data_IF_349765320701
#
_entry.id   IF_349765320701
#
_cell.length_a   1.000
_cell.length_b   1.000
_cell.length_c   1.000
_cell.angle_alpha   90.00
_cell.angle_beta   90.00
_cell.angle_gamma   90.00
#
_symmetry.space_group_name_H-M   'P 1'
#
loop_
_entity.id
_entity.type
_entity.pdbx_description
1 polymer ?
#
# COMPACT_ATOMS: atom_id res chain seq x y z
N UNK A 1 -2.49 21.81 5.96
CA UNK A 1 -1.66 22.26 7.00
C UNK A 1 -1.94 22.38 7.97
N UNK A 2 -1.45 21.00 9.39
CA UNK A 2 -1.87 20.79 10.81
C UNK A 2 -0.07 22.05 11.25
N UNK A 3 -0.84 23.19 11.56
CA UNK A 3 -0.04 24.30 11.83
C UNK A 3 -0.19 24.80 13.19
N UNK A 4 0.25 24.31 14.15
CA UNK A 4 0.49 24.88 15.59
C UNK A 4 1.26 23.14 16.33
N UNK A 5 1.96 23.85 17.64
CA UNK A 5 2.51 23.06 18.65
C UNK A 5 1.23 22.33 19.34
N UNK A 6 1.32 20.94 18.73
CA UNK A 6 0.48 20.28 18.78
C UNK A 6 0.82 18.68 19.75
N UNK A 7 0.30 18.98 20.99
CA UNK A 7 0.34 17.87 21.62
C UNK A 7 -0.99 17.22 21.27
N UNK A 8 -0.86 16.11 20.37
CA UNK A 8 -1.80 15.68 19.51
C UNK A 8 -2.36 14.03 20.27
N UNK A 9 -3.39 13.70 20.93
CA UNK A 9 -3.96 12.64 20.79
C UNK A 9 -3.62 12.18 19.23
N UNK A 10 -3.34 10.96 19.62
CA UNK A 10 -3.24 10.00 18.19
C UNK A 10 -4.11 8.95 18.56
N UNK A 11 -5.16 8.73 17.69
CA UNK A 11 -5.93 7.54 17.53
C UNK A 11 -4.89 6.27 17.31
N UNK A 12 -5.05 5.36 18.46
CA UNK A 12 -4.68 3.85 17.69
C UNK A 12 -5.58 3.16 16.85
N UNK A 13 -5.40 2.84 15.86
CA UNK A 13 -6.67 1.99 15.60
C UNK A 13 -6.72 0.35 16.32
N UNK A 14 -6.42 -0.06 17.16
CA UNK A 14 -6.64 -1.44 17.79
C UNK A 14 -5.05 -1.57 17.90
N UNK A 15 -4.42 -2.18 18.78
CA UNK A 15 -3.04 -2.46 18.80
C UNK A 15 -2.50 -3.44 17.86
N UNK A 16 -3.53 -3.96 16.67
CA UNK A 16 -3.20 -4.96 15.61
C UNK A 16 -3.82 -6.08 16.23
N UNK A 17 -4.23 -7.06 15.44
CA UNK A 17 -4.48 -8.66 16.04
C UNK A 17 -3.16 -9.13 15.29
N UNK A 18 -2.94 -10.13 15.99
CA UNK A 18 -2.17 -11.12 16.14
C UNK A 18 -0.67 -10.82 16.63
N UNK A 19 0.09 -10.69 15.66
CA UNK A 19 1.46 -10.04 16.17
C UNK A 19 1.79 -8.58 16.62
N UNK A 20 0.23 -7.94 16.28
CA UNK A 20 0.18 -6.35 16.27
C UNK A 20 0.78 -5.90 17.52
N UNK A 21 0.14 -6.50 18.82
CA UNK A 21 0.50 -5.98 20.45
C UNK A 21 1.81 -6.09 20.74
N UNK A 22 2.80 -7.02 19.80
CA UNK A 22 4.07 -7.03 20.20
C UNK A 22 5.07 -5.68 19.55
N UNK A 23 4.28 -6.02 18.06
CA UNK A 23 5.48 -4.76 17.34
C UNK A 23 4.62 -3.64 17.96
N UNK A 24 3.57 -3.27 18.32
CA UNK A 24 3.19 -1.87 18.79
C UNK A 24 3.49 -1.49 20.07
N UNK A 25 3.39 -2.51 21.12
CA UNK A 25 4.33 -2.16 22.35
C UNK A 25 6.21 -2.61 22.06
N UNK A 26 6.85 -2.29 20.94
CA UNK A 26 7.97 -2.00 21.16
C UNK A 26 8.08 -0.84 19.80
N UNK A 27 7.19 -0.68 19.16
CA UNK A 27 7.14 0.84 18.37
C UNK A 27 6.76 2.18 18.80
N UNK A 28 6.13 1.92 20.26
CA UNK A 28 5.52 3.26 20.91
C UNK A 28 6.76 3.50 21.42
N UNK A 29 7.43 2.53 22.12
CA UNK A 29 9.06 3.25 23.41
C UNK A 29 9.68 3.82 22.25
N UNK A 30 9.90 3.53 20.94
CA UNK A 30 10.99 4.05 20.02
C UNK A 30 10.18 5.30 19.59
N UNK A 31 8.76 5.69 19.13
CA UNK A 31 8.68 6.84 18.75
C UNK A 31 8.79 7.94 19.82
N UNK A 32 8.17 7.41 21.09
CA UNK A 32 8.05 8.50 22.21
C UNK A 32 9.83 9.34 22.96
N UNK A 33 10.53 7.84 22.49
CA UNK A 33 12.07 7.86 23.10
C UNK A 33 12.90 8.64 21.96
N UNK A 34 11.89 8.69 20.49
CA UNK A 34 12.65 9.94 19.50
C UNK A 34 12.06 11.01 20.06
N UNK A 35 10.83 11.60 20.20
CA UNK A 35 10.35 12.85 20.48
C UNK A 35 10.82 13.15 21.54
N UNK A 36 11.03 12.54 22.80
CA UNK A 36 11.56 12.84 24.59
C UNK A 36 12.72 13.46 23.78
N UNK A 37 13.90 12.81 22.91
CA UNK A 37 14.96 13.13 22.71
C UNK A 37 15.39 14.06 21.85
N UNK A 38 14.50 14.42 20.76
CA UNK A 38 14.27 15.54 20.07
C UNK A 38 13.81 16.39 20.45
N UNK A 39 12.87 17.08 21.27
CA UNK A 39 12.61 17.95 21.91
C UNK A 39 13.01 18.24 23.38
N UNK A 40 13.48 17.75 23.91
CA UNK A 40 14.19 17.72 25.23
C UNK A 40 12.55 17.30 26.46
N UNK A 41 12.04 16.53 26.01
CA UNK A 41 10.54 16.79 26.61
C UNK A 41 9.30 17.95 26.79
N UNK A 42 9.74 19.04 25.66
CA UNK A 42 8.66 20.13 25.26
C UNK A 42 7.39 19.42 24.45
N UNK A 43 7.61 18.30 23.96
CA UNK A 43 6.44 17.86 22.87
C UNK A 43 6.67 16.05 23.27
N UNK A 44 5.25 15.86 23.19
CA UNK A 44 4.69 14.31 23.87
C UNK A 44 3.97 13.89 22.65
N UNK A 45 3.62 12.41 22.49
CA UNK A 45 2.22 11.70 21.90
C UNK A 45 1.47 11.62 22.83
N UNK A 46 0.12 12.23 22.87
CA UNK A 46 -0.69 11.10 23.67
C UNK A 46 -1.62 10.54 23.01
N UNK A 47 -1.36 9.05 23.22
CA UNK A 47 -1.75 7.77 22.63
C UNK A 47 -3.19 7.77 23.35
N UNK A 48 -4.14 7.62 22.25
CA UNK A 48 -5.91 7.39 22.60
C UNK A 48 -6.10 6.03 22.05
N UNK A 49 -6.14 4.79 22.60
CA UNK A 49 -6.68 3.51 22.07
C UNK A 49 -7.83 3.60 21.89
N UNK A 50 -8.21 2.90 20.42
CA UNK A 50 -9.06 2.88 19.43
C UNK A 50 -9.73 1.37 19.09
N UNK A 51 -11.22 0.98 19.67
CA UNK A 51 -10.94 -0.74 19.32
C UNK A 51 -11.17 -0.89 17.33
N UNK A 52 -10.31 -1.98 17.15
CA UNK A 52 -10.82 -2.21 15.90
C UNK A 52 -10.37 -3.72 16.03
N UNK A 53 -10.29 -4.50 14.68
CA UNK A 53 -10.07 -5.91 14.65
C UNK A 53 -10.88 -7.34 15.55
N UNK A 54 -10.04 -7.74 15.72
CA UNK A 54 -10.74 -9.17 16.83
C UNK A 54 -10.91 -9.05 18.21
N UNK A 55 -9.74 -7.90 18.95
CA UNK A 55 -9.82 -7.34 19.84
C UNK A 55 -11.06 -6.84 20.04
N UNK A 56 -12.08 -5.91 18.95
CA UNK A 56 -13.19 -4.90 18.73
C UNK A 56 -14.26 -6.07 18.92
N UNK A 57 -14.52 -7.10 18.03
CA UNK A 57 -15.34 -7.94 17.77
C UNK A 57 -15.48 -9.01 19.13
N UNK A 58 -14.52 -9.37 19.91
CA UNK A 58 -14.43 -9.81 21.56
C UNK A 58 -15.25 -9.06 22.54
N UNK A 59 -14.90 -7.45 22.02
CA UNK A 59 -15.30 -6.80 23.53
C UNK A 59 -16.74 -6.70 23.27
N UNK A 60 -17.13 -5.98 21.54
CA UNK A 60 -18.74 -5.42 21.71
C UNK A 60 -18.98 -6.26 20.51
N UNK A 61 -18.67 -7.30 19.81
CA UNK A 61 -19.53 -7.90 18.71
C UNK A 61 -19.01 -7.17 16.82
N UNK A 62 -18.52 -5.94 17.01
CA UNK A 62 -18.63 -5.31 15.50
C UNK A 62 -17.34 -4.94 15.82
N UNK A 63 -16.56 -5.31 14.42
CA UNK A 63 -15.09 -5.22 13.86
C UNK A 63 -14.47 -3.97 13.99
N UNK A 64 -15.17 -3.01 13.51
CA UNK A 64 -14.90 -1.61 13.48
C UNK A 64 -15.72 -1.06 14.08
N UNK A 65 -15.96 -0.21 14.92
CA UNK A 65 -17.04 0.40 15.63
C UNK A 65 -16.95 1.50 14.92
N UNK A 66 -18.33 2.89 14.98
CA UNK A 66 -18.42 3.64 14.50
C UNK A 66 -17.79 4.98 14.85
N UNK A 67 -17.34 5.07 15.94
CA UNK A 67 -16.79 5.86 17.50
C UNK A 67 -15.11 5.80 17.05
N UNK A 68 -14.74 4.90 16.41
CA UNK A 68 -13.53 4.09 16.02
C UNK A 68 -13.48 5.19 15.24
N UNK A 69 -14.22 5.13 14.00
CA UNK A 69 -13.91 6.49 12.64
C UNK A 69 -14.02 7.73 12.99
N UNK A 70 -14.83 7.92 13.57
CA UNK A 70 -15.28 9.39 14.15
C UNK A 70 -13.91 9.78 15.11
N UNK A 71 -13.54 8.57 15.80
CA UNK A 71 -12.15 9.41 16.35
C UNK A 71 -11.35 9.30 15.54
N UNK A 72 -10.87 8.89 14.28
CA UNK A 72 -10.17 9.20 13.03
C UNK A 72 -10.39 10.13 12.39
N UNK A 73 -11.40 10.72 12.37
CA UNK A 73 -11.65 11.57 11.61
C UNK A 73 -11.73 13.31 12.11
N UNK A 74 -11.73 12.86 13.98
CA UNK A 74 -11.59 13.92 14.51
C UNK A 74 -10.60 14.24 14.59
N UNK A 75 -9.49 13.50 15.21
CA UNK A 75 -7.42 13.55 15.04
C UNK A 75 -6.82 13.39 13.74
N UNK A 76 -7.68 13.83 13.07
CA UNK A 76 -6.79 13.69 11.58
C UNK A 76 -5.62 12.69 11.29
N UNK A 77 -4.92 12.35 12.27
CA UNK A 77 -3.78 11.29 12.30
C UNK A 77 -3.84 10.18 13.26
N UNK A 78 -3.76 9.03 12.25
CA UNK A 78 -4.02 7.90 13.43
C UNK A 78 -2.72 6.54 12.86
N UNK A 79 -2.47 6.16 13.25
CA UNK A 79 -1.71 4.32 13.33
C UNK A 79 -2.27 3.19 13.88
N UNK A 80 -2.10 2.10 13.25
CA UNK A 80 -2.59 0.64 13.65
C UNK A 80 -1.49 0.04 12.84
N UNK A 81 -1.76 -1.45 13.92
CA UNK A 81 -0.62 -2.62 13.58
C UNK A 81 -1.98 -2.94 12.11
N UNK A 82 -1.58 -4.45 12.03
CA UNK A 82 -2.21 -5.18 11.34
C UNK A 82 -3.43 -6.14 11.77
N UNK A 83 -4.53 -5.63 10.96
CA UNK A 83 -6.08 -5.85 11.28
C UNK A 83 -6.36 -7.36 10.79
N UNK A 84 -6.95 -8.33 11.03
CA UNK A 84 -7.08 -9.35 10.32
C UNK A 84 -8.89 -9.10 9.63
N UNK A 85 -8.67 -9.65 8.11
CA UNK A 85 -10.24 -9.83 8.01
C UNK A 85 -10.75 -11.00 7.91
N UNK A 86 -11.91 -10.94 8.55
CA UNK A 86 -12.51 -12.49 8.47
C UNK A 86 -12.72 -13.28 7.89
N UNK A 87 -12.57 -14.06 7.78
CA UNK A 87 -12.68 -15.45 6.46
C UNK A 87 -14.48 -16.09 6.48
N UNK A 88 -15.01 -15.73 5.65
CA UNK A 88 -16.18 -16.00 5.04
C UNK A 88 -17.18 -14.69 6.01
N UNK A 89 -18.43 -15.24 5.21
CA UNK A 89 -19.90 -14.10 5.06
C UNK A 89 -19.75 -13.00 4.99
N UNK A 90 -19.21 -12.31 3.63
CA UNK A 90 -19.41 -11.15 3.25
C UNK A 90 -18.61 -9.90 3.87
N UNK A 91 -18.23 -10.22 4.74
CA UNK A 91 -17.42 -9.16 5.36
C UNK A 91 -16.22 -8.58 4.54
N UNK A 92 -15.90 -7.03 4.06
CA UNK A 92 -15.01 -6.46 3.77
C UNK A 92 -14.31 -6.17 4.28
N UNK A 93 -12.59 -5.80 3.85
CA UNK A 93 -11.31 -5.83 5.00
C UNK A 93 -11.50 -4.73 5.55
N UNK A 94 -11.52 -4.65 6.65
CA UNK A 94 -11.16 -3.42 7.50
C UNK A 94 -10.63 -2.31 6.90
N UNK A 95 -8.86 -2.70 6.23
CA UNK A 95 -8.44 -1.68 5.49
C UNK A 95 -9.07 -0.84 4.96
N UNK A 96 -9.77 -1.70 3.72
CA UNK A 96 -10.56 -1.30 2.68
C UNK A 96 -11.79 -0.30 3.36
N UNK A 97 -12.45 -0.77 4.29
CA UNK A 97 -13.28 0.31 4.47
C UNK A 97 -12.73 1.37 5.50
N UNK A 98 -11.76 1.73 6.22
CA UNK A 98 -11.22 3.15 6.41
C UNK A 98 -10.93 3.81 5.92
N UNK A 99 -10.37 3.06 4.43
CA UNK A 99 -9.77 4.03 3.23
C UNK A 99 -11.06 4.28 3.03
N UNK A 100 -12.22 3.74 2.67
CA UNK A 100 -13.53 4.64 1.65
C UNK A 100 -13.88 5.10 3.40
N UNK A 101 -14.27 5.09 3.99
CA UNK A 101 -15.22 5.78 4.97
C UNK A 101 -14.04 6.96 5.52
N UNK A 102 -13.03 7.12 5.16
CA UNK A 102 -12.04 8.40 5.22
C UNK A 102 -11.90 9.18 4.20
N UNK A 103 -12.27 8.51 2.94
CA UNK A 103 -11.89 9.03 1.64
C UNK A 103 -10.15 8.92 1.23
N UNK A 104 -9.47 7.76 2.21
CA UNK A 104 -7.78 7.95 1.64
C UNK A 104 -7.20 7.54 0.82
N UNK A 105 -7.87 8.28 -0.68
CA UNK A 105 -7.06 8.17 -1.82
C UNK A 105 -6.00 7.46 -2.08
N UNK A 106 -4.75 8.06 -1.57
CA UNK A 106 -3.88 7.80 -1.66
C UNK A 106 -3.07 6.81 -0.83
N UNK A 107 -2.80 5.58 -0.69
CA UNK A 107 -1.62 4.79 -0.03
C UNK A 107 -0.36 4.84 -0.55
N UNK A 108 0.42 5.33 0.85
CA UNK A 108 1.79 5.93 0.42
C UNK A 108 2.63 4.43 0.90
N UNK A 109 3.95 3.97 0.28
CA UNK A 109 4.76 3.15 1.03
C UNK A 109 6.23 3.58 -0.18
N UNK A 110 6.85 4.31 0.61
CA UNK A 110 8.30 4.53 0.33
C UNK A 110 9.28 3.18 0.90
N UNK A 111 10.04 2.84 -0.18
CA UNK A 111 10.81 2.05 -0.29
C UNK A 111 11.88 1.97 -0.62
N UNK A 112 13.19 2.05 0.68
CA UNK A 112 14.69 1.92 0.68
C UNK A 112 15.20 1.01 1.32
N UNK A 113 16.49 0.91 0.82
CA UNK A 113 17.11 0.10 1.78
C UNK A 113 18.19 0.52 2.56
N UNK A 114 18.05 -0.14 3.51
CA UNK A 114 19.19 0.21 4.69
C UNK A 114 20.44 -1.11 5.15
N UNK A 115 21.52 -0.24 5.05
CA UNK A 115 22.64 -0.53 5.17
C UNK A 115 22.89 -1.68 5.70
N UNK A 116 23.36 -3.23 5.01
CA UNK A 116 23.45 -4.56 6.02
C UNK A 116 22.58 -5.14 6.05
N UNK A 117 21.06 -4.83 5.40
CA UNK A 117 20.16 -5.51 5.33
C UNK A 117 20.53 -6.41 4.11
N UNK A 118 19.71 -8.05 4.52
CA UNK A 118 19.68 -8.87 3.58
C UNK A 118 19.46 -8.37 2.54
N UNK A 119 19.44 -8.94 1.03
CA UNK A 119 18.65 -8.43 -0.11
C UNK A 119 19.12 -9.72 -1.39
N UNK A 120 17.89 -10.05 -1.91
CA UNK A 120 18.15 -10.84 -3.32
C UNK A 120 18.69 -9.70 -4.42
N UNK A 121 18.77 -8.18 -4.23
CA UNK A 121 19.29 -7.83 -5.58
C UNK A 121 20.85 -7.52 -4.93
N UNK A 122 21.33 -7.05 -6.72
CA UNK A 122 22.83 -7.02 -6.64
C UNK A 122 22.66 -6.11 -6.31
N UNK A 123 22.91 -4.74 -6.01
CA UNK A 123 23.01 -3.42 -5.48
C UNK A 123 21.52 -3.06 -4.78
N UNK A 124 21.02 -3.53 -4.00
CA UNK A 124 19.93 -2.82 -3.47
C UNK A 124 19.79 -1.24 -2.78
N UNK A 125 20.88 -1.25 -2.17
CA UNK A 125 21.45 0.76 -2.64
C UNK A 125 20.92 1.65 -3.62
N UNK A 126 20.10 0.72 -4.73
CA UNK A 126 19.75 1.50 -5.58
C UNK A 126 18.21 1.85 -5.67
N UNK A 127 17.67 0.56 -4.94
CA UNK A 127 16.43 0.95 -4.41
C UNK A 127 16.29 2.33 -3.35
N UNK A 128 15.35 3.09 -4.12
CA UNK A 128 14.84 4.39 -3.46
C UNK A 128 13.47 4.82 -4.32
N UNK A 129 12.76 4.38 -4.00
CA UNK A 129 10.82 4.18 -4.47
C UNK A 129 10.25 5.01 -3.61
N UNK A 130 9.04 5.75 -3.71
CA UNK A 130 7.77 6.15 -3.15
C UNK A 130 6.71 5.82 -4.10
N UNK A 131 6.02 4.77 -3.49
CA UNK A 131 4.83 4.51 -4.29
C UNK A 131 3.71 4.81 -3.73
N UNK A 132 2.99 5.60 -4.75
CA UNK A 132 1.37 6.51 -5.12
C UNK A 132 0.51 5.09 -5.14
N UNK A 133 -0.40 4.61 -4.61
CA UNK A 133 -0.92 3.06 -5.17
C UNK A 133 -2.44 4.03 -4.66
N UNK A 134 -3.20 4.10 -5.89
CA UNK A 134 -4.28 4.41 -6.02
C UNK A 134 -5.29 3.28 -4.70
N UNK A 135 -6.48 4.22 -3.95
CA UNK A 135 -6.70 3.70 -2.94
C UNK A 135 -8.36 3.35 -2.66
N UNK A 136 -8.72 3.54 -3.68
CA UNK A 136 -10.68 4.14 -3.52
C UNK A 136 -11.00 3.19 -4.22
N UNK A 137 -10.55 2.80 -5.87
CA UNK A 137 -11.03 2.38 -6.76
C UNK A 137 -10.55 0.94 -7.52
N UNK A 138 -10.18 0.98 -8.49
CA UNK A 138 -9.74 -0.86 -9.30
C UNK A 138 -10.41 -1.54 -8.66
N UNK A 139 -10.26 -3.12 -9.23
CA UNK A 139 -10.79 -4.43 -8.10
C UNK A 139 -11.02 -4.12 -6.76
N UNK A 140 -10.52 -3.55 -6.06
CA UNK A 140 -10.39 -3.72 -4.77
C UNK A 140 -12.18 -2.27 -4.17
N UNK A 141 -12.97 -2.04 -5.23
CA UNK A 141 -14.35 -1.21 -4.93
C UNK A 141 -15.10 -2.32 -4.63
N UNK A 142 -14.21 -3.79 -4.87
CA UNK A 142 -15.34 -4.65 -4.40
C UNK A 142 -16.60 -5.39 -4.91
N UNK A 143 -16.79 -4.80 -5.81
CA UNK A 143 -18.48 -4.88 -7.15
C UNK A 143 -17.71 -6.80 -7.85
N UNK A 144 -18.40 -7.23 -7.19
CA UNK A 144 -18.12 -8.67 -7.50
C UNK A 144 -19.11 -10.13 -7.43
N UNK A 145 -19.68 -10.62 -8.12
CA UNK A 145 -20.60 -11.48 -8.09
C UNK A 145 -20.35 -13.12 -7.91
N UNK A 146 -20.18 -13.98 -7.04
CA UNK A 146 -20.08 -15.45 -7.21
C UNK A 146 -20.43 -16.11 -8.63
N UNK A 147 -19.45 -16.76 -9.38
CA UNK A 147 -20.00 -17.54 -10.33
C UNK A 147 -21.26 -18.85 -9.92
N UNK A 148 -22.26 -19.08 -10.54
CA UNK A 148 -23.37 -19.39 -10.35
C UNK A 148 -24.19 -18.82 -9.39
N UNK A 149 -24.44 -17.48 -8.91
CA UNK A 149 -24.86 -16.97 -8.30
C UNK A 149 -26.19 -15.83 -8.87
N UNK A 150 -27.23 -15.74 -8.77
CA UNK A 150 -28.54 -15.27 -9.24
C UNK A 150 -27.93 -13.90 -9.71
N UNK A 151 -27.08 -12.93 -9.11
CA UNK A 151 -26.47 -11.61 -9.34
C UNK A 151 -25.58 -11.70 -10.65
N UNK A 152 -24.62 -12.74 -10.62
CA UNK A 152 -23.67 -13.28 -11.73
C UNK A 152 -24.55 -13.56 -12.78
N UNK A 153 -25.87 -14.43 -12.88
CA UNK A 153 -26.46 -14.61 -14.00
C UNK A 153 -27.02 -13.51 -14.62
N UNK A 154 -27.61 -12.22 -13.47
CA UNK A 154 -28.17 -11.30 -14.28
C UNK A 154 -27.08 -10.55 -14.93
N UNK A 155 -25.88 -10.47 -14.56
CA UNK A 155 -24.77 -9.58 -15.17
C UNK A 155 -24.14 -10.26 -16.70
N UNK A 156 -24.69 -11.77 -16.78
CA UNK A 156 -24.03 -12.53 -17.76
C UNK A 156 -25.57 -12.05 -19.25
N UNK A 157 -27.17 -12.22 -18.31
CA UNK A 157 -28.14 -12.11 -18.66
C UNK A 157 -28.23 -10.29 -20.00
N UNK A 158 -27.86 -9.85 -19.00
CA UNK A 158 -27.81 -8.04 -19.35
C UNK A 158 -26.33 -7.84 -20.84
N UNK A 159 -25.59 -8.53 -20.37
CA UNK A 159 -24.79 -8.75 -21.73
C UNK A 159 -25.08 -9.75 -22.60
N UNK A 160 -25.69 -10.65 -22.76
CA UNK A 160 -26.50 -11.05 -23.53
C UNK A 160 -27.18 -10.56 -24.70
N UNK A 161 -28.17 -9.54 -23.78
CA UNK A 161 -29.10 -8.96 -24.10
C UNK A 161 -28.93 -7.62 -25.10
N UNK A 162 -27.49 -6.98 -24.52
CA UNK A 162 -26.97 -5.35 -24.94
C UNK A 162 -25.70 -5.56 -25.39
N UNK A 163 -24.90 -6.92 -25.44
CA UNK A 163 -23.08 -6.96 -25.24
C UNK A 163 -23.00 -8.01 -26.10
N UNK A 164 -23.53 -8.53 -26.85
CA UNK A 164 -23.66 -10.13 -27.03
C UNK A 164 -22.28 -10.61 -27.79
N UNK A 165 -21.32 -9.57 -28.40
CA UNK A 165 -19.84 -9.67 -28.62
C UNK A 165 -18.98 -9.62 -27.49
N UNK A 166 -19.61 -8.93 -26.56
CA UNK A 166 -18.68 -9.02 -25.20
C UNK A 166 -18.96 -10.34 -24.60
N UNK A 167 -20.01 -10.80 -24.59
CA UNK A 167 -20.58 -11.71 -23.74
C UNK A 167 -19.98 -13.05 -24.50
N UNK A 168 -19.77 -13.06 -25.75
CA UNK A 168 -18.65 -13.74 -26.87
C UNK A 168 -17.44 -13.89 -26.27
N UNK A 169 -17.38 -13.04 -25.57
CA UNK A 169 -15.33 -13.36 -24.79
C UNK A 169 -15.34 -14.04 -23.73
N UNK A 170 -16.30 -14.59 -23.12
CA UNK A 170 -16.45 -15.11 -21.99
C UNK A 170 -16.57 -16.37 -22.34
N UNK A 171 -15.39 -17.48 -22.10
CA UNK A 171 -15.22 -18.25 -23.12
C UNK A 171 -16.07 -19.70 -22.53
N UNK A 172 -16.81 -19.59 -21.52
CA UNK A 172 -17.55 -20.75 -20.71
C UNK A 172 -18.64 -19.69 -20.36
N UNK A 173 -18.82 -18.30 -20.68
CA UNK A 173 -20.54 -17.92 -20.11
C UNK A 173 -21.53 -18.31 -21.18
N UNK A 174 -21.33 -19.33 -21.31
CA UNK A 174 -23.02 -19.81 -22.15
C UNK A 174 -22.89 -21.49 -21.55
N UNK A 175 -24.62 -21.71 -21.34
CA UNK A 175 -24.53 -23.42 -21.47
C UNK A 175 -24.06 -24.17 -22.62
N UNK A 176 -24.44 -23.95 -23.90
CA UNK A 176 -24.22 -23.88 -25.16
C UNK A 176 -22.45 -24.19 -25.04
N UNK A 177 -21.33 -23.39 -24.77
CA UNK A 177 -20.40 -23.61 -24.99
C UNK A 177 -19.56 -24.67 -23.55
N UNK A 178 -20.77 -24.79 -22.79
CA UNK A 178 -19.62 -26.10 -21.66
C UNK A 178 -20.63 -26.93 -22.32
N UNK A 179 -21.49 -26.97 -22.88
CA UNK A 179 -21.82 -28.14 -23.64
C UNK A 179 -20.47 -29.07 -24.83
N UNK A 180 -20.22 -27.88 -25.60
CA UNK A 180 -19.61 -28.17 -26.76
C UNK A 180 -18.43 -28.44 -25.90
N UNK A 181 -17.90 -27.94 -24.78
CA UNK A 181 -16.55 -28.36 -24.42
C UNK A 181 -16.27 -30.21 -23.25
N UNK A 182 -17.73 -30.20 -22.85
CA UNK A 182 -18.29 -31.52 -22.80
C UNK A 182 -17.49 -32.69 -23.70
N UNK A 183 -18.44 -32.42 -25.23
CA UNK A 183 -18.06 -33.54 -25.85
C UNK A 183 -16.86 -33.65 -26.58
N UNK A 184 -16.07 -32.35 -26.27
CA UNK A 184 -14.74 -32.90 -26.76
C UNK A 184 -14.08 -32.88 -25.49
N UNK A 185 -13.99 -33.12 -24.52
CA UNK A 185 -13.45 -33.81 -23.53
C UNK A 185 -14.14 -35.44 -23.57
N UNK A 186 -15.28 -35.62 -24.00
CA UNK A 186 -16.05 -37.02 -23.97
C UNK A 186 -14.57 -37.98 -25.28
N UNK A 187 -14.52 -36.85 -26.35
CA UNK A 187 -13.40 -36.98 -27.25
C UNK A 187 -12.64 -37.93 -27.21
N UNK A 188 -12.05 -37.75 -26.05
CA UNK A 188 -10.58 -37.92 -25.46
C UNK A 188 -10.67 -38.64 -24.10
N UNK A 189 -11.80 -39.40 -23.78
CA UNK A 189 -12.09 -40.25 -22.68
C UNK A 189 -11.82 -40.04 -21.27
N UNK A 190 -12.01 -38.46 -21.46
CA UNK A 190 -12.40 -38.13 -19.96
C UNK A 190 -13.85 -37.55 -19.54
N UNK A 191 -14.73 -38.49 -19.33
CA UNK A 191 -16.17 -38.19 -18.89
C UNK A 191 -16.73 -37.32 -18.59
N UNK A 192 -18.15 -37.32 -19.57
CA UNK A 192 -19.24 -36.32 -19.67
C UNK A 192 -19.55 -36.27 -17.94
N UNK A 193 -19.32 -34.47 -17.96
CA UNK A 193 -20.21 -34.33 -16.72
C UNK A 193 -21.19 -32.76 -16.91
N UNK A 194 -22.29 -32.99 -16.42
CA UNK A 194 -23.23 -31.70 -16.51
C UNK A 194 -22.46 -30.69 -15.72
N UNK A 195 -22.09 -29.23 -15.97
CA UNK A 195 -21.51 -28.53 -15.27
C UNK A 195 -22.51 -27.15 -15.70
N UNK A 196 -22.98 -27.05 -14.74
CA UNK A 196 -23.69 -25.65 -14.50
C UNK A 196 -22.34 -24.28 -15.33
N UNK A 197 -22.96 -23.32 -15.51
CA UNK A 197 -22.73 -21.69 -16.07
C UNK A 197 -22.17 -21.12 -14.59
N UNK A 198 -20.80 -21.19 -14.24
CA UNK A 198 -20.13 -21.13 -13.34
C UNK A 198 -18.90 -19.88 -13.92
N UNK A 199 -19.26 -18.67 -13.95
CA UNK A 199 -18.64 -17.61 -14.20
C UNK A 199 -19.22 -16.83 -13.15
N UNK A 200 -17.56 -16.22 -12.34
CA UNK A 200 -17.63 -14.80 -11.83
C UNK A 200 -16.76 -14.08 -12.53
N UNK A 201 -17.89 -12.74 -12.17
CA UNK A 201 -18.01 -11.41 -12.74
C UNK A 201 -17.32 -10.58 -11.34
N UNK A 202 -16.19 -9.62 -11.97
CA UNK A 202 -15.75 -8.85 -11.06
C UNK A 202 -15.87 -7.18 -12.02
N UNK A 203 -15.91 -6.23 -11.57
CA UNK A 203 -15.84 -5.03 -12.16
C UNK A 203 -15.11 -4.12 -11.46
N UNK A 204 -13.70 -3.56 -12.93
CA UNK A 204 -12.52 -3.40 -12.67
C UNK A 204 -13.40 -1.12 -13.14
N UNK A 205 -13.73 -0.16 -12.03
CA UNK A 205 -13.67 0.66 -12.46
C UNK A 205 -12.24 1.46 -12.19
N UNK A 206 -12.15 2.84 -13.34
CA UNK A 206 -11.02 3.56 -12.93
C UNK A 206 -11.37 4.94 -13.44
N UNK A 207 -11.89 5.94 -12.60
CA UNK A 207 -12.02 7.10 -13.55
C UNK A 207 -11.02 7.89 -13.06
N UNK A 208 -11.34 9.40 -14.34
CA UNK A 208 -10.40 10.77 -14.39
C UNK A 208 -10.17 11.37 -12.98
N UNK A 209 -11.45 11.43 -11.88
CA UNK A 209 -10.84 12.14 -10.62
C UNK A 209 -10.40 11.53 -9.75
N UNK A 210 -10.34 9.87 -9.56
CA UNK A 210 -9.09 9.22 -8.94
C UNK A 210 -8.05 9.33 -9.75
N UNK A 211 -7.83 9.35 -10.56
CA UNK A 211 -6.37 9.32 -11.39
C UNK A 211 -5.58 10.85 -11.00
N UNK A 212 -6.71 11.39 -11.32
CA UNK A 212 -6.16 13.22 -10.92
C UNK A 212 -5.47 13.52 -9.65
N UNK A 213 -6.46 13.16 -8.93
CA UNK A 213 -6.04 13.28 -6.87
C UNK A 213 -4.65 12.50 -6.99
N UNK A 214 -4.80 11.28 -7.68
CA UNK A 214 -3.55 10.53 -7.18
C UNK A 214 -1.88 10.98 -7.96
N UNK A 215 -2.54 11.25 -9.12
CA UNK A 215 -0.99 11.98 -9.84
C UNK A 215 -0.78 13.00 -9.34
N UNK A 216 -1.72 14.06 -9.05
CA UNK A 216 -1.40 14.77 -8.54
C UNK A 216 -0.65 15.01 -7.07
N UNK A 217 -1.19 14.08 -6.45
CA UNK A 217 -0.46 14.20 -5.37
C UNK A 217 1.22 13.75 -5.62
N UNK A 218 1.13 12.84 -6.26
CA UNK A 218 2.53 12.31 -6.68
C UNK A 218 3.72 13.35 -7.15
N UNK A 219 2.83 14.05 -8.13
CA UNK A 219 4.23 15.36 -8.76
C UNK A 219 3.87 16.11 -7.38
N UNK A 220 3.07 16.61 -7.08
CA UNK A 220 3.48 17.55 -5.93
C UNK A 220 4.62 16.81 -4.70
N UNK A 221 4.06 15.71 -4.53
CA UNK A 221 5.20 14.79 -3.81
C UNK A 221 6.55 15.05 -4.25
N UNK A 222 7.22 14.79 -5.96
CA UNK A 222 8.09 14.65 -6.23
C UNK A 222 8.92 16.22 -6.29
N UNK A 223 7.94 17.22 -6.41
CA UNK A 223 8.15 18.70 -6.23
C UNK A 223 8.53 18.84 -4.29
N UNK A 224 7.78 18.56 -4.22
CA UNK A 224 8.20 18.91 -2.35
C UNK A 224 9.79 18.28 -2.21
N UNK A 225 10.00 16.93 -2.12
CA UNK A 225 11.05 16.06 -1.89
C UNK A 225 12.12 16.36 -3.12
N UNK A 226 12.09 16.68 -3.87
CA UNK A 226 13.07 16.90 -5.09
C UNK A 226 13.41 15.80 -5.74
N UNK A 227 12.27 14.83 -6.18
CA UNK A 227 12.68 13.78 -6.61
C UNK A 227 12.12 14.21 -7.92
N UNK A 228 13.04 13.03 -8.90
CA UNK A 228 13.66 13.66 -10.55
C UNK A 228 12.40 13.06 -11.64
N UNK A 229 11.77 12.02 -11.41
CA UNK A 229 10.52 11.53 -12.09
C UNK A 229 9.28 11.12 -11.43
N UNK A 230 8.38 10.72 -11.83
CA UNK A 230 6.99 10.39 -11.36
C UNK A 230 6.48 9.26 -13.05
N UNK A 231 6.52 8.36 -12.35
CA UNK A 231 6.22 7.15 -13.26
C UNK A 231 5.04 6.60 -13.39
N UNK A 232 4.25 6.78 -14.33
CA UNK A 232 2.80 5.94 -14.74
C UNK A 232 2.99 4.02 -15.16
N UNK A 233 2.25 3.60 -13.83
CA UNK A 233 2.91 2.24 -13.64
C UNK A 233 1.44 1.80 -14.04
N UNK A 234 1.27 0.73 -15.57
CA UNK A 234 -0.22 1.04 -16.03
C UNK A 234 -0.18 -1.13 -16.85
N UNK A 235 -1.24 -1.40 -17.50
CA UNK A 235 -1.22 -2.31 -17.95
C UNK A 235 -1.61 -2.01 -19.29
N UNK A 236 -2.09 -0.91 -19.60
CA UNK A 236 -3.09 -0.06 -20.60
C UNK A 236 -2.94 -0.41 -22.34
N UNK A 237 -2.16 -1.26 -22.62
CA UNK A 237 -2.02 -2.51 -23.74
C UNK A 237 -3.07 -3.62 -23.45
N UNK A 238 -3.39 -3.71 -22.92
CA UNK A 238 -4.83 -5.12 -22.70
C UNK A 238 -5.50 -3.81 -21.82
N UNK A 239 -5.66 -3.63 -20.73
CA UNK A 239 -7.29 -3.04 -20.54
C UNK A 239 -6.86 -1.19 -20.77
N UNK A 240 -7.47 -1.04 -22.11
CA UNK A 240 -7.08 0.20 -22.91
C UNK A 240 -7.95 1.55 -22.35
N UNK A 241 -9.31 0.97 -21.76
CA UNK A 241 -10.04 1.91 -21.21
C UNK A 241 -10.49 2.40 -19.67
N UNK A 242 -9.62 1.59 -19.34
CA UNK A 242 -8.92 1.22 -18.13
C UNK A 242 -7.72 1.85 -17.42
N UNK A 243 -6.57 1.04 -17.45
CA UNK A 243 -5.15 1.33 -17.30
C UNK A 243 -4.48 2.03 -18.11
N UNK A 244 -5.29 1.86 -19.54
CA UNK A 244 -4.91 2.82 -20.04
C UNK A 244 -5.19 4.33 -20.67
N UNK A 245 -6.45 4.66 -19.94
CA UNK A 245 -7.09 5.86 -19.33
C UNK A 245 -6.22 6.23 -18.27
N UNK A 246 -5.92 5.27 -17.46
CA UNK A 246 -5.36 6.00 -16.09
C UNK A 246 -3.98 6.73 -16.74
N UNK A 247 -2.96 5.90 -17.86
CA UNK A 247 -1.63 6.43 -18.46
C UNK A 247 -1.96 8.54 -18.72
N UNK A 248 -3.23 7.98 -20.21
CA UNK A 248 -3.69 9.47 -20.64
C UNK A 248 -4.38 10.39 -19.54
N UNK A 249 -4.72 10.37 -18.86
CA UNK A 249 -5.18 11.18 -18.11
C UNK A 249 -3.91 11.07 -17.17
N UNK A 250 -3.16 10.64 -16.51
CA UNK A 250 -1.88 11.10 -15.84
C UNK A 250 -0.98 11.46 -16.80
N UNK A 251 -0.57 11.87 -17.89
CA UNK A 251 0.25 12.66 -18.48
C UNK A 251 -1.12 14.17 -19.01
N UNK A 252 -2.28 14.05 -18.90
CA UNK A 252 -3.04 14.93 -18.98
C UNK A 252 -3.05 16.17 -17.45
N UNK A 253 -2.87 15.48 -16.41
CA UNK A 253 -2.76 15.94 -15.20
C UNK A 253 -1.59 16.76 -15.33
N UNK A 254 -0.48 16.26 -15.78
CA UNK A 254 0.87 16.99 -16.11
C UNK A 254 1.30 17.62 -16.31
N UNK A 255 -0.08 17.99 -17.69
CA UNK A 255 -0.08 19.09 -18.94
C UNK A 255 -0.65 20.10 -17.71
N UNK A 256 -1.95 20.22 -17.50
CA UNK A 256 -3.15 20.93 -17.27
C UNK A 256 -2.39 21.67 -15.99
N UNK A 257 -1.86 20.77 -14.67
CA UNK A 257 -1.65 21.76 -13.97
C UNK A 257 -0.29 22.38 -13.33
N UNK A 258 0.80 21.13 -14.36
CA UNK A 258 1.94 21.73 -14.10
C UNK A 258 2.71 22.38 -15.57
N UNK A 259 1.81 22.22 -16.64
CA UNK A 259 2.14 22.79 -17.49
C UNK A 259 3.54 22.26 -18.23
N UNK A 260 3.86 20.83 -17.83
CA UNK A 260 4.37 19.37 -18.47
C UNK A 260 4.34 19.40 -20.36
N UNK A 261 5.64 19.44 -21.00
CA UNK A 261 5.51 19.69 -22.80
C UNK A 261 6.35 17.94 -22.61
N UNK A 262 5.92 17.71 -24.10
CA UNK A 262 6.66 16.64 -24.21
C UNK A 262 7.87 16.51 -24.52
N UNK A 263 8.74 15.41 -24.12
CA UNK A 263 10.24 15.03 -23.99
C UNK A 263 10.02 14.94 -25.44
N UNK A 264 11.48 14.77 -25.77
CA UNK A 264 11.91 14.48 -27.39
C UNK A 264 11.13 13.65 -27.98
N UNK A 265 10.11 14.51 -28.47
CA UNK A 265 9.08 13.82 -29.81
C UNK A 265 7.82 12.88 -28.52
N UNK A 266 7.98 12.95 -27.33
CA UNK A 266 7.09 12.15 -26.68
C UNK A 266 6.89 10.68 -26.20
N UNK A 267 6.23 9.76 -25.76
CA UNK A 267 5.19 10.25 -25.17
C UNK A 267 5.50 10.64 -24.03
N UNK A 268 6.75 10.39 -23.25
CA UNK A 268 6.97 11.20 -21.64
C UNK A 268 7.06 12.66 -21.81
N UNK A 269 6.51 13.88 -20.32
CA UNK A 269 6.64 14.68 -20.40
C UNK A 269 7.88 15.31 -19.97
N UNK A 270 7.97 16.76 -19.46
CA UNK A 270 8.92 17.12 -18.45
C UNK A 270 7.81 18.19 -18.17
N UNK A 271 8.62 18.66 -16.90
CA UNK A 271 7.92 20.14 -16.13
C UNK A 271 9.02 20.67 -17.03
N UNK A 272 8.33 22.27 -17.73
CA UNK A 272 9.36 23.02 -18.20
C UNK A 272 10.45 24.03 -17.17
N UNK A 273 11.40 24.53 -17.74
CA UNK A 273 11.76 25.77 -16.73
C UNK A 273 10.88 27.03 -16.05
N UNK A 274 10.93 27.15 -14.96
CA UNK A 274 10.61 28.65 -14.80
C UNK A 274 9.26 27.76 -14.04
N UNK A 275 8.68 26.75 -13.80
CA UNK A 275 7.58 25.93 -13.34
C UNK A 275 8.14 25.46 -11.88
N UNK A 276 7.37 25.48 -11.20
CA UNK A 276 7.58 23.84 -9.30
C UNK A 276 7.61 23.05 -10.88
N UNK A 277 8.84 22.29 -10.10
CA UNK A 277 9.32 20.99 -10.28
C UNK A 277 10.08 20.83 -11.78
N UNK A 278 10.66 21.88 -12.63
CA UNK A 278 11.23 21.87 -13.12
C UNK A 278 12.63 20.80 -13.69
N UNK A 279 12.30 20.31 -14.38
CA UNK A 279 12.96 19.12 -14.84
C UNK A 279 13.01 17.88 -13.96
N UNK A 280 11.41 17.75 -13.71
CA UNK A 280 10.69 16.45 -13.31
C UNK A 280 10.21 15.61 -14.89
N UNK A 281 10.57 14.70 -14.57
CA UNK A 281 10.17 13.67 -16.21
C UNK A 281 8.73 12.87 -15.52
N UNK A 282 8.07 13.35 -16.38
CA UNK A 282 6.58 12.41 -16.01
C UNK A 282 6.42 11.10 -17.40
N UNK A 283 6.56 9.85 -16.84
CA UNK A 283 6.82 8.94 -17.82
C UNK A 283 5.90 7.86 -17.18
N UNK A 284 5.67 6.74 -18.30
CA UNK A 284 4.92 5.46 -18.36
C UNK A 284 5.83 4.55 -18.61
N UNK A 285 5.17 3.19 -17.70
CA UNK A 285 6.22 1.97 -17.72
C UNK A 285 4.61 0.96 -17.84
N UNK A 286 4.99 -0.06 -18.96
CA UNK A 286 4.04 -1.65 -18.44
C UNK A 286 4.26 -2.27 -17.89
N UNK A 287 3.65 -2.56 -16.08
CA UNK A 287 3.49 -3.08 -15.33
C UNK A 287 4.37 -4.41 -15.45
N UNK A 288 4.46 -5.06 -16.33
CA UNK A 288 5.17 -6.43 -16.28
C UNK A 288 6.79 -5.95 -16.62
N UNK A 289 6.68 -5.37 -17.69
CA UNK A 289 8.28 -4.24 -17.41
C UNK A 289 8.71 -4.30 -16.31
N UNK A 290 7.84 -3.33 -15.77
CA UNK A 290 8.09 -2.11 -14.20
C UNK A 290 8.80 -3.21 -13.33
N UNK A 291 8.37 -4.21 -13.12
CA UNK A 291 8.40 -5.81 -12.12
C UNK A 291 10.04 -6.47 -12.76
N UNK A 292 10.20 -6.09 -13.74
CA UNK A 292 11.54 -6.71 -14.14
C UNK A 292 12.50 -5.61 -14.09
N UNK A 293 12.25 -4.55 -14.34
CA UNK A 293 13.20 -3.53 -14.14
C UNK A 293 13.84 -2.88 -13.11
N UNK A 294 12.73 -3.12 -11.80
CA UNK A 294 12.74 -2.86 -10.42
C UNK A 294 14.31 -3.63 -10.24
N UNK A 295 14.60 -4.84 -10.82
CA UNK A 295 15.26 -5.90 -10.50
C UNK A 295 16.66 -5.50 -11.39
N UNK A 296 16.69 -5.14 -12.33
CA UNK A 296 17.67 -4.70 -13.25
C UNK A 296 18.12 -3.54 -13.64
N UNK A 297 17.36 -2.82 -12.92
CA UNK A 297 17.39 -0.81 -13.24
C UNK A 297 17.00 0.20 -12.71
N UNK A 298 16.82 -0.29 -11.08
CA UNK A 298 16.14 0.35 -10.09
C UNK A 298 16.40 1.97 -10.05
N UNK A 299 17.56 2.23 -10.33
CA UNK A 299 18.32 3.72 -10.29
C UNK A 299 17.53 4.74 -10.88
N UNK A 300 16.37 3.75 -12.37
CA UNK A 300 16.13 4.74 -13.27
C UNK A 300 14.37 5.28 -12.32
N UNK A 301 14.16 4.73 -11.57
CA UNK A 301 12.61 5.09 -10.87
C UNK A 301 12.48 5.58 -9.44
N UNK A 302 12.11 6.56 -9.49
CA UNK A 302 12.09 7.60 -8.01
C UNK A 302 10.41 7.55 -7.50
N UNK A 303 9.61 8.73 -8.10
CA UNK A 303 8.32 8.40 -7.56
C UNK A 303 7.17 7.48 -8.65
N UNK A 304 6.53 6.40 -8.43
CA UNK A 304 5.55 5.83 -8.60
C UNK A 304 3.93 6.20 -8.58
N UNK A 305 3.51 6.07 -9.61
CA UNK A 305 2.08 6.41 -9.44
C UNK A 305 1.37 4.83 -9.94
N UNK A 306 0.06 4.35 -9.69
CA UNK A 306 -0.01 3.60 -10.27
C UNK A 306 -1.91 3.05 -9.40
N UNK A 307 -2.43 2.30 -10.72
CA UNK A 307 -3.82 1.94 -9.65
C UNK A 307 -3.20 0.74 -8.43
N UNK A 308 -4.15 0.67 -7.63
CA UNK A 308 -4.74 0.19 -6.39
C UNK A 308 -4.09 -1.68 -6.78
N UNK A 309 -4.43 -2.33 -7.48
CA UNK A 309 -3.86 -3.64 -7.47
C UNK A 309 -2.25 -3.67 -7.93
N UNK A 310 -2.16 -2.87 -9.26
CA UNK A 310 -0.56 -3.28 -9.07
C UNK A 310 0.04 -2.24 -8.36
N UNK A 311 0.07 -1.40 -7.72
CA UNK A 311 0.48 -0.53 -6.25
C UNK A 311 0.50 -1.66 -5.08
N UNK A 312 -0.53 -2.27 -5.37
CA UNK A 312 -0.12 -3.98 -4.08
C UNK A 312 0.69 -4.60 -4.44
N UNK A 313 1.28 -5.78 -6.00
CA UNK A 313 1.81 -6.06 -5.80
C UNK A 313 3.22 -5.58 -5.99
N UNK A 314 3.29 -4.62 -6.41
CA UNK A 314 4.66 -3.72 -6.90
C UNK A 314 5.52 -3.42 -5.92
N UNK A 315 4.29 -2.82 -4.38
CA UNK A 315 5.25 -2.44 -3.13
C UNK A 315 5.88 -3.34 -2.45
N UNK A 316 4.83 -4.73 -2.67
CA UNK A 316 5.88 -5.99 -1.77
C UNK A 316 6.46 -6.37 -2.90
N UNK A 317 7.04 -6.39 -4.23
CA UNK A 317 7.70 -7.05 -4.99
C UNK A 317 9.29 -6.12 -4.17
N UNK A 318 8.78 -5.01 -4.67
CA UNK A 318 9.98 -3.59 -3.77
C UNK A 318 10.10 -3.66 -2.52
N UNK A 319 9.32 -4.23 -1.68
CA UNK A 319 9.77 -4.33 -0.09
C UNK A 319 10.68 -5.58 -0.03
N UNK A 320 10.51 -6.95 -0.92
CA UNK A 320 11.10 -8.28 -1.11
C UNK A 320 13.30 -7.57 -1.36
N UNK A 321 13.33 -6.54 -2.53
CA UNK A 321 14.24 -5.99 -2.92
C UNK A 321 15.16 -5.41 -1.94
N UNK A 322 14.46 -5.21 -0.94
CA UNK A 322 15.00 -4.59 0.54
C UNK A 322 15.35 -4.82 1.40
N UNK A 323 14.93 -6.06 1.43
CA UNK A 323 15.34 -7.00 2.68
C UNK A 323 13.70 -7.58 3.07
N UNK A 324 12.38 -7.03 2.66
CA UNK A 324 11.13 -7.66 2.87
C UNK A 324 10.08 -6.61 3.66
N UNK A 325 9.34 -7.54 3.78
CA UNK A 325 7.76 -6.36 4.36
C UNK A 325 8.32 -6.10 5.59
N UNK A 326 8.94 -6.48 6.74
CA UNK A 326 9.18 -6.42 8.07
C UNK A 326 9.82 -5.08 8.19
N UNK A 327 10.01 -4.27 6.86
CA UNK A 327 10.74 -2.92 7.07
C UNK A 327 10.16 -2.14 6.23
N UNK A 328 8.80 -2.69 5.49
CA UNK A 328 8.01 -2.14 4.53
C UNK A 328 6.98 -1.10 5.53
N UNK A 329 7.25 0.46 5.21
CA UNK A 329 5.91 1.03 6.15
C UNK A 329 4.93 1.70 5.03
N UNK A 330 3.51 2.05 5.86
CA UNK A 330 2.78 2.30 4.92
C UNK A 330 2.00 3.60 5.23
N UNK A 331 1.64 4.66 4.28
CA UNK A 331 0.37 5.58 5.21
C UNK A 331 -1.07 5.16 4.24
N UNK A 332 -1.89 5.77 4.77
CA UNK A 332 -3.12 6.19 3.81
C UNK A 332 -3.70 7.64 3.97
N UNK A 333 -3.72 8.22 3.28
CA UNK A 333 -3.71 9.71 3.07
C UNK A 333 -4.75 10.22 2.19
N UNK A 334 -5.71 11.46 2.73
CA UNK A 334 -6.24 12.41 1.82
C UNK A 334 -5.63 13.56 2.16
N UNK A 335 -5.16 14.36 1.51
CA UNK A 335 -4.27 15.22 0.94
C UNK A 335 -5.30 16.53 1.15
N UNK A 336 -6.39 16.54 0.81
CA UNK A 336 -7.11 17.89 0.67
C UNK A 336 -8.10 17.92 1.73
N UNK A 337 -8.29 17.10 3.15
CA UNK A 337 -8.92 16.82 4.48
C UNK A 337 -7.61 16.89 5.30
N UNK A 338 -6.37 16.05 5.42
CA UNK A 338 -5.61 15.69 5.82
C UNK A 338 -5.63 14.55 6.75
N UNK A 339 -6.74 14.04 6.31
CA UNK A 339 -6.84 12.57 7.18
C UNK A 339 -5.58 11.75 6.55
N UNK A 340 -5.16 11.06 7.65
CA UNK A 340 -3.66 10.31 7.41
C UNK A 340 -4.04 8.63 8.32
N UNK A 341 -4.00 7.58 7.71
CA UNK A 341 -3.70 6.50 8.69
C UNK A 341 -2.35 5.61 8.28
N UNK A 342 -1.55 5.64 9.10
CA UNK A 342 -0.43 5.13 9.15
C UNK A 342 -0.40 3.67 9.64
N UNK A 343 -0.15 2.21 8.63
CA UNK A 343 0.26 1.17 9.23
C UNK A 343 1.48 0.57 8.32
N UNK A 344 1.23 -0.94 9.21
CA UNK A 344 2.63 -1.88 8.80
C UNK A 344 1.86 -2.64 7.53
N UNK A 345 2.76 -2.79 6.75
CA UNK A 345 2.05 -3.28 5.24
C UNK A 345 1.93 -4.64 5.31
N UNK A 346 2.33 -5.50 6.23
CA UNK A 346 2.10 -6.94 6.13
C UNK A 346 0.88 -7.11 7.52
N UNK A 347 0.75 -8.79 6.94
CA UNK A 347 -0.31 -8.99 7.62
C UNK A 347 0.09 -9.49 9.59
N UNK A 348 -1.32 -10.11 10.27
CA UNK A 348 -1.14 -10.57 11.35
C UNK A 348 -0.45 -11.32 12.07
N UNK A 349 -0.20 -12.43 11.19
CA UNK A 349 0.52 -13.53 11.24
C UNK A 349 0.45 -14.10 12.21
N UNK A 350 -1.04 -14.74 12.34
CA UNK A 350 -1.24 -14.94 14.06
C UNK A 350 -0.30 -16.07 14.62
N UNK A 351 0.42 -17.15 13.73
CA UNK A 351 1.03 -18.07 14.37
C UNK A 351 2.28 -17.70 15.08
N UNK A 352 2.66 -16.42 15.13
CA UNK A 352 3.67 -15.59 15.86
C UNK A 352 3.00 -14.64 16.98
N UNK A 353 2.04 -14.52 16.57
CA UNK A 353 0.72 -13.64 18.45
C UNK A 353 1.87 -14.14 20.14
N UNK A 354 2.18 -12.83 20.40
CA UNK A 354 2.20 -12.70 21.80
C UNK A 354 3.95 -13.76 21.86
N UNK A 355 4.79 -14.06 20.49
CA UNK A 355 6.21 -14.71 20.83
C UNK A 355 7.12 -13.96 21.08
N UNK A 356 6.60 -12.41 20.94
CA UNK A 356 7.65 -11.45 20.85
C UNK A 356 9.23 -11.13 19.45
N UNK A 357 8.45 -11.77 18.37
CA UNK A 357 9.73 -12.66 17.68
C UNK A 357 9.61 -11.39 16.71
N UNK A 358 8.58 -10.96 16.08
CA UNK A 358 8.43 -10.60 14.56
C UNK A 358 8.96 -9.13 14.53
N UNK A 359 9.57 -8.66 13.58
CA UNK A 359 10.71 -7.28 13.07
C UNK A 359 9.16 -6.18 13.44
N UNK A 360 9.52 -5.15 14.68
CA UNK A 360 8.58 -3.97 14.11
C UNK A 360 9.08 -2.66 13.32
N UNK A 361 10.34 -3.04 12.32
CA UNK A 361 10.32 -2.26 11.63
C UNK A 361 9.36 -1.40 10.61
N UNK A 362 8.76 -2.44 10.43
CA UNK A 362 7.23 -1.47 9.54
C UNK A 362 6.13 -0.99 10.74
N UNK A 363 6.00 -0.75 11.48
CA UNK A 363 5.57 0.16 12.53
C UNK A 363 6.36 0.99 12.55
N UNK A 364 7.62 0.47 13.35
CA UNK A 364 8.02 1.61 13.51
C UNK A 364 8.83 3.26 12.41
N UNK A 365 9.08 3.05 11.48
CA UNK A 365 9.17 2.98 10.03
C UNK A 365 7.56 3.93 9.47
N UNK A 366 6.91 3.43 10.03
CA UNK A 366 5.44 4.16 9.56
C UNK A 366 5.00 5.16 10.62
N UNK A 367 5.57 4.64 11.66
CA UNK A 367 5.61 6.42 12.84
C UNK A 367 6.26 7.61 12.21
N UNK A 368 7.88 6.49 11.99
CA UNK A 368 8.32 7.73 11.40
C UNK A 368 7.90 8.88 9.99
N UNK A 369 7.21 8.02 9.34
CA UNK A 369 6.36 8.73 8.29
C UNK A 369 5.52 9.53 8.71
N UNK A 370 4.53 9.36 9.68
CA UNK A 370 3.44 9.87 10.88
C UNK A 370 4.24 11.20 11.29
N UNK A 371 5.38 11.18 11.84
CA UNK A 371 6.40 12.47 12.76
C UNK A 371 6.90 13.16 11.82
N UNK A 372 7.16 12.81 10.23
CA UNK A 372 7.42 13.62 9.36
C UNK A 372 6.25 14.56 8.54
N UNK A 373 4.74 13.82 8.35
CA UNK A 373 3.85 14.32 7.68
C UNK A 373 2.94 15.43 9.04
N UNK A 374 3.76 15.20 10.40
CA UNK A 374 2.91 16.38 11.65
C UNK A 374 3.95 17.27 11.39
N UNK A 375 5.29 17.28 10.81
CA UNK A 375 6.31 18.19 10.47
C UNK A 375 7.07 18.30 11.60
N UNK A 376 7.45 16.80 12.71
CA UNK A 376 8.35 16.35 13.68
C UNK A 376 9.65 16.06 13.05
N UNK A 377 9.96 16.45 12.18
CA UNK A 377 11.39 16.03 11.46
C UNK A 377 12.40 15.89 12.33
N UNK A 378 13.06 16.43 13.00
CA UNK A 378 13.89 15.94 14.21
C UNK A 378 13.81 14.54 14.54
N UNK A 379 12.48 14.30 15.10
CA UNK A 379 12.15 13.01 15.88
C UNK A 379 12.09 11.96 14.74
N UNK A 380 11.70 12.51 13.58
CA UNK A 380 11.97 11.52 12.59
C UNK A 380 12.85 10.66 12.20
N UNK A 381 13.85 12.12 12.09
CA UNK A 381 15.41 11.91 11.89
C UNK A 381 16.34 10.53 12.75
N UNK A 382 15.80 11.20 13.95
CA UNK A 382 16.58 9.94 14.99
C UNK A 382 16.29 8.65 15.09
N UNK A 383 14.67 8.13 14.82
CA UNK A 383 14.33 6.94 14.40
C UNK A 383 14.99 6.38 13.15
N UNK A 384 15.40 7.16 12.01
CA UNK A 384 16.17 6.75 10.81
C UNK A 384 17.15 6.28 11.61
N UNK A 385 17.85 7.21 12.20
CA UNK A 385 19.78 7.19 12.68
C UNK A 385 19.30 5.63 13.97
N UNK A 386 18.19 5.46 14.31
CA UNK A 386 18.31 4.61 15.05
C UNK A 386 18.05 3.13 14.48
N UNK A 387 17.57 3.46 13.29
CA UNK A 387 16.68 2.29 12.84
C UNK A 387 18.41 1.62 12.19
N UNK A 388 18.88 2.54 11.23
CA UNK A 388 20.44 2.37 10.89
C UNK A 388 21.18 1.63 11.82
N UNK A 389 21.69 2.21 12.87
CA UNK A 389 22.19 1.65 14.12
C UNK A 389 22.05 0.23 14.82
N UNK A 390 20.63 0.13 14.60
CA UNK A 390 20.81 -1.24 15.13
C UNK A 390 20.56 -2.10 14.14
N UNK A 391 20.25 -1.80 13.16
CA UNK A 391 20.83 -2.90 11.75
C UNK A 391 22.65 -2.96 11.32
N UNK A 392 23.27 -1.97 11.67
CA UNK A 392 24.81 -1.91 11.62
C UNK A 392 25.16 -3.10 12.86
N UNK A 393 24.43 -3.19 14.28
CA UNK A 393 25.10 -3.37 15.18
C UNK A 393 24.91 -5.23 14.81
N UNK A 394 24.12 -5.19 13.93
CA UNK A 394 23.86 -7.13 13.36
C UNK A 394 22.96 -7.69 14.70
N UNK A 395 22.22 -6.97 16.02
CA UNK A 395 21.30 -7.49 16.51
C UNK A 395 20.40 -7.18 15.99
N UNK A 396 19.38 -8.40 15.38
CA UNK A 396 18.52 -8.32 14.63
C UNK A 396 17.44 -8.98 14.51
N UNK A 397 16.36 -9.22 14.20
CA UNK A 397 15.20 -10.24 14.49
C UNK A 397 15.32 -11.46 13.42
N UNK A 398 14.37 -12.09 13.57
CA UNK A 398 14.97 -13.89 12.96
C UNK A 398 15.15 -13.66 11.17
N UNK A 399 14.17 -12.44 11.15
CA UNK A 399 14.16 -12.23 9.22
C UNK A 399 15.33 -11.82 9.01
N UNK A 400 15.96 -11.40 9.07
CA UNK A 400 17.29 -10.84 9.07
C UNK A 400 18.42 -11.48 9.74
N UNK A 401 18.28 -12.08 10.95
CA UNK A 401 19.36 -12.86 11.83
C UNK A 401 19.98 -14.40 10.42
N UNK A 402 18.46 -15.18 10.23
CA UNK A 402 18.82 -15.78 9.23
C UNK A 402 19.86 -15.81 8.04
N UNK A 403 19.75 -14.45 7.68
CA UNK A 403 20.41 -14.31 6.18
C UNK A 403 21.39 -13.18 6.25
N UNK A 404 22.04 -12.96 7.46
CA UNK A 404 23.05 -11.88 7.85
C UNK A 404 24.04 -12.79 8.44
N UNK A 405 25.64 -12.96 8.01
CA UNK A 405 26.44 -13.17 8.34
C UNK A 405 26.72 -12.74 9.68
N UNK A 406 26.97 -13.74 10.82
CA UNK A 406 27.39 -12.74 12.31
C UNK A 406 26.16 -11.93 12.84
N UNK A 407 25.44 -12.30 12.82
CA UNK A 407 24.14 -11.38 13.22
C UNK A 407 23.74 -12.48 14.21
N UNK A 408 23.20 -11.94 15.46
CA UNK A 408 22.75 -12.06 16.29
C UNK A 408 21.20 -12.23 16.34
N UNK A 409 20.27 -13.19 16.47
CA UNK A 409 18.51 -12.63 16.94
C UNK A 409 18.43 -12.35 17.73
N UNK A 410 17.70 -11.54 18.10
CA UNK A 410 17.26 -10.64 19.03
C UNK A 410 15.50 -10.36 19.31
N UNK A 411 14.54 -10.62 20.03
CA UNK A 411 13.34 -9.89 20.19
C UNK A 411 13.00 -9.09 19.54
N UNK A 412 11.60 -9.03 19.34
CA UNK A 412 11.30 -7.58 18.71
C UNK A 412 11.06 -6.67 19.55
N UNK A 413 10.78 -6.64 21.14
CA UNK A 413 11.28 -5.82 21.89
C UNK A 413 12.39 -5.64 22.13
N UNK A 414 13.64 -6.22 22.23
CA UNK A 414 14.96 -5.92 22.22
C UNK A 414 15.35 -5.59 20.93
N UNK A 415 15.21 -5.72 19.72
CA UNK A 415 15.38 -5.02 18.53
C UNK A 415 14.77 -3.76 18.92
N UNK A 416 13.65 -2.85 19.61
CA UNK A 416 13.05 -2.26 19.81
C UNK A 416 13.89 -1.26 20.58
N UNK A 417 14.59 -1.91 21.46
CA UNK A 417 15.96 -1.03 22.67
C UNK A 417 16.84 -1.11 21.67
N UNK A 418 17.22 -1.59 20.73
CA UNK A 418 18.44 -1.36 19.81
C UNK A 418 18.60 -0.10 19.08
N UNK A 419 17.26 -0.16 18.51
CA UNK A 419 16.99 1.25 17.93
C UNK A 419 17.02 2.77 19.03
N UNK A 420 16.49 2.67 20.14
CA UNK A 420 16.47 3.42 20.94
C UNK A 420 17.68 3.91 21.83
N UNK A 421 18.44 2.84 21.82
CA UNK A 421 20.06 3.28 22.16
C UNK A 421 21.21 3.84 20.87
N UNK A 422 20.50 3.47 19.93
CA UNK A 422 21.08 4.22 18.58
C UNK A 422 20.52 5.55 18.19
N UNK A 423 20.46 6.26 18.87
CA UNK A 423 19.62 7.43 18.13
C UNK A 423 20.15 8.38 18.61
#
# INVERSE_FOLDING_TARGET
>A
KVTGVQTCALPILGLGDGTGPDIWRASVRVLDAAVAKAYGGKRKIHWMEVLAGEKSFNQTGTWLPDESVEACRDYLVSIKGPLTTPVGGGIRSLNVALRQLLDLYVCLRPVRWFDGVPSPVRDPGKVDMTIFRENTEDIYAGIEYPGGSPDAQAVLDFLAQHFAKDLGKIRFGTAQRNADWQKQLEGIGMGARELPVQVGIGIKPVSYLGTERLVHSAIGYAIKEGRKSVTLVHKGNIMKFTEGAFRDWGYQVARDFYGAVELDGGPWHVIPDGKPGAGIVIKDVIADAFLQQILTRPAEYDVIATLNLNGDYVSDALAACVGGIGIAPGANINYVTGHAVFEATHGTAPKYAGLDKVNPGSVILSGEMMLRYMGWTEAADLVIKGMNGAIASKRVTYDFARLMDGATEVRCSEFGDGVIAAM
#
